data_IF_890064705766
#
_entry.id   IF_890064705766
#
_cell.length_a   1.000
_cell.length_b   1.000
_cell.length_c   1.000
_cell.angle_alpha   90.00
_cell.angle_beta   90.00
_cell.angle_gamma   90.00
#
_symmetry.space_group_name_H-M   'P 1'
#
loop_
_entity.id
_entity.type
_entity.pdbx_description
1 polymer ?
#
# COMPACT_ATOMS: atom_id res chain seq x y z
N UNK A 1 17.35 7.37 15.98
CA UNK A 1 16.64 8.18 14.78
C UNK A 1 17.10 7.14 13.07
N UNK A 2 15.72 7.04 12.80
CA UNK A 2 15.48 6.01 11.54
C UNK A 2 16.06 7.47 10.85
N UNK A 3 17.12 5.80 10.18
CA UNK A 3 17.46 6.76 8.19
C UNK A 3 15.83 6.70 7.62
N UNK A 4 16.26 8.21 6.93
CA UNK A 4 14.88 8.39 5.99
C UNK A 4 15.66 7.98 4.63
N UNK A 5 15.51 6.93 4.07
CA UNK A 5 15.78 6.65 2.40
C UNK A 5 14.58 6.99 1.62
N UNK A 6 15.16 8.07 0.77
CA UNK A 6 13.63 8.79 -0.48
C UNK A 6 14.29 7.42 -1.73
N UNK A 7 13.27 7.10 -2.75
CA UNK A 7 13.15 6.87 -3.77
C UNK A 7 14.62 6.94 -3.94
N UNK A 8 15.09 8.39 -4.47
CA UNK A 8 16.50 8.62 -4.84
C UNK A 8 17.43 7.91 -4.28
N UNK A 9 17.26 7.72 -3.03
CA UNK A 9 18.61 6.88 -2.30
C UNK A 9 18.59 5.33 -2.27
N UNK A 10 17.28 4.79 -2.73
CA UNK A 10 17.13 4.04 -3.25
C UNK A 10 17.48 3.49 -4.50
N UNK A 11 17.03 3.96 -5.58
CA UNK A 11 18.01 3.98 -6.57
C UNK A 11 19.76 4.49 -7.13
N UNK A 12 19.75 5.16 -5.79
CA UNK A 12 21.33 5.41 -5.74
C UNK A 12 22.54 4.26 -5.49
N UNK A 13 21.20 3.41 -4.45
CA UNK A 13 22.13 2.14 -3.54
C UNK A 13 22.08 1.14 -4.87
N UNK A 14 20.68 0.71 -5.49
CA UNK A 14 20.82 -0.02 -6.29
C UNK A 14 21.52 0.12 -7.59
N UNK A 15 22.30 1.11 -8.14
CA UNK A 15 23.18 1.48 -8.90
C UNK A 15 24.41 0.79 -8.51
N UNK A 16 24.72 1.79 -7.29
CA UNK A 16 25.76 1.48 -6.59
C UNK A 16 26.39 -0.12 -6.06
N UNK A 17 25.50 -0.79 -6.01
CA UNK A 17 25.60 -2.68 -5.80
C UNK A 17 25.27 -2.82 -7.21
N UNK A 18 24.64 -2.74 -7.83
CA UNK A 18 24.94 -3.29 -9.57
C UNK A 18 26.74 -3.02 -9.79
N UNK A 19 27.11 -2.03 -9.75
CA UNK A 19 27.94 -1.57 -10.08
C UNK A 19 29.52 -2.20 -9.09
N UNK A 20 29.34 -2.53 -7.79
CA UNK A 20 30.14 -3.19 -7.18
C UNK A 20 30.22 -4.96 -8.02
N UNK A 21 31.66 -4.76 -7.48
CA UNK A 21 32.39 -6.37 -7.36
C UNK A 21 31.23 -7.41 -6.90
N UNK A 22 30.20 -7.06 -6.05
CA UNK A 22 29.28 -8.02 -5.87
C UNK A 22 28.28 -7.98 -6.66
N UNK A 23 27.57 -7.56 -7.19
CA UNK A 23 26.44 -7.07 -8.19
C UNK A 23 26.61 -7.79 -9.91
N UNK A 24 28.14 -7.58 -9.91
CA UNK A 24 28.48 -7.51 -11.40
C UNK A 24 28.30 -9.31 -11.35
N UNK A 25 27.29 -9.03 -12.88
CA UNK A 25 26.62 -10.09 -13.60
C UNK A 25 25.41 -10.74 -13.01
N UNK A 26 25.14 -9.79 -11.82
CA UNK A 26 23.18 -9.95 -11.82
C UNK A 26 22.97 -9.02 -12.29
N UNK A 27 23.71 -8.09 -12.92
CA UNK A 27 22.79 -6.42 -13.59
C UNK A 27 21.56 -7.29 -14.77
N UNK A 28 20.37 -7.40 -14.72
CA UNK A 28 19.20 -8.11 -15.34
C UNK A 28 18.19 -7.60 -14.53
N UNK A 29 16.91 -7.14 -15.95
CA UNK A 29 15.81 -6.70 -15.50
C UNK A 29 15.16 -7.50 -14.53
N UNK A 30 15.41 -8.82 -13.89
CA UNK A 30 14.42 -9.62 -13.05
C UNK A 30 15.20 -9.53 -11.71
N UNK A 31 16.89 -9.02 -11.71
CA UNK A 31 17.15 -8.99 -10.50
C UNK A 31 17.30 -7.89 -9.98
N UNK A 32 16.69 -6.55 -10.90
CA UNK A 32 16.72 -5.19 -10.79
C UNK A 32 15.39 -5.36 -9.97
N UNK A 33 14.18 -5.62 -10.24
CA UNK A 33 12.71 -5.91 -9.61
C UNK A 33 13.02 -6.84 -8.38
N UNK A 34 13.79 -7.75 -8.31
CA UNK A 34 13.91 -8.04 -7.15
C UNK A 34 14.90 -7.67 -6.03
N UNK A 35 15.81 -7.26 -6.60
CA UNK A 35 16.82 -5.97 -5.28
C UNK A 35 15.94 -4.92 -4.95
N UNK A 36 14.91 -4.48 -5.60
CA UNK A 36 13.92 -3.35 -5.46
C UNK A 36 13.26 -4.02 -3.86
N UNK A 37 12.67 -4.66 -4.41
CA UNK A 37 11.78 -5.69 -3.59
C UNK A 37 12.34 -5.90 -2.31
N UNK A 38 13.95 -6.47 -2.35
CA UNK A 38 14.76 -6.55 -1.43
C UNK A 38 14.72 -5.02 -0.51
N UNK A 39 14.64 -3.90 -1.02
CA UNK A 39 15.25 -2.17 -0.74
C UNK A 39 13.98 -2.18 -0.19
N UNK A 40 12.98 -2.07 -0.64
CA UNK A 40 11.28 -2.17 -0.05
C UNK A 40 11.62 -3.00 1.41
N UNK A 41 11.78 -4.32 1.33
CA UNK A 41 12.12 -5.44 3.07
C UNK A 41 12.70 -4.47 3.75
N UNK A 42 13.38 -3.92 3.85
CA UNK A 42 14.69 -3.79 4.96
C UNK A 42 14.16 -2.05 5.14
N UNK A 43 13.23 -0.89 4.03
CA UNK A 43 13.32 0.77 4.17
C UNK A 43 11.58 0.47 5.22
N UNK A 44 10.33 -0.38 4.84
CA UNK A 44 9.45 -0.31 4.43
C UNK A 44 8.56 -1.23 5.38
N UNK A 45 9.13 -2.68 5.40
CA UNK A 45 8.72 -3.16 6.27
C UNK A 45 9.80 -3.98 7.58
N UNK A 46 10.84 -3.65 7.46
CA UNK A 46 12.31 -4.02 8.70
C UNK A 46 12.30 -3.12 9.29
N UNK A 47 13.74 -2.85 9.79
CA UNK A 47 14.05 -1.97 11.00
C UNK A 47 14.17 -0.22 10.05
N UNK A 48 14.00 0.03 9.04
CA UNK A 48 13.86 1.67 8.18
C UNK A 48 15.17 1.19 7.97
N UNK A 49 15.79 0.25 7.25
CA UNK A 49 17.53 0.66 6.67
C UNK A 49 18.19 -0.34 6.34
N UNK A 50 18.16 -0.33 4.59
CA UNK A 50 18.24 -1.37 3.86
C UNK A 50 19.07 -2.33 3.81
N UNK A 51 20.36 -1.47 4.11
CA UNK A 51 21.98 -2.18 4.52
C UNK A 51 21.76 -3.08 5.83
N UNK A 52 21.16 -3.18 6.46
CA UNK A 52 21.29 -3.98 8.09
C UNK A 52 20.61 -5.33 7.80
N UNK A 53 21.00 -6.12 7.42
CA UNK A 53 20.67 -7.27 6.82
C UNK A 53 21.31 -8.36 8.44
N UNK A 54 20.55 -9.76 9.17
CA UNK A 54 20.91 -10.00 9.92
C UNK A 54 20.28 -11.64 9.94
N UNK A 55 20.45 -12.71 10.60
CA UNK A 55 20.25 -14.02 10.30
C UNK A 55 18.58 -13.76 10.33
N UNK A 56 18.13 -13.34 11.34
CA UNK A 56 16.60 -13.04 11.83
C UNK A 56 15.96 -12.84 10.48
N UNK A 57 16.52 -11.61 9.89
CA UNK A 57 16.00 -10.58 8.44
C UNK A 57 15.83 -11.85 7.68
N UNK A 58 16.96 -12.24 7.56
CA UNK A 58 16.86 -13.65 6.06
C UNK A 58 16.04 -14.23 6.43
N UNK A 59 15.86 -15.02 7.44
CA UNK A 59 14.34 -16.04 7.93
C UNK A 59 13.18 -15.57 7.77
N UNK A 60 13.16 -14.48 8.30
CA UNK A 60 11.57 -13.75 7.59
C UNK A 60 11.41 -13.33 6.32
N UNK A 61 12.52 -13.04 5.84
CA UNK A 61 12.20 -12.71 4.35
C UNK A 61 12.21 -14.10 3.54
N UNK A 62 13.09 -15.23 3.90
CA UNK A 62 12.67 -16.23 2.87
C UNK A 62 11.75 -17.56 3.26
N UNK A 63 11.47 -17.16 4.48
CA UNK A 63 10.16 -18.53 5.15
C UNK A 63 9.17 -17.76 4.87
N UNK A 64 8.87 -16.07 5.07
CA UNK A 64 7.44 -15.54 4.70
C UNK A 64 7.29 -14.52 3.86
N UNK A 65 8.10 -13.63 3.84
CA UNK A 65 7.92 -12.45 3.08
C UNK A 65 7.89 -12.23 1.92
N UNK A 66 9.08 -12.89 1.26
CA UNK A 66 8.88 -13.30 -0.58
C UNK A 66 8.20 -14.14 -1.20
N UNK A 67 7.89 -15.55 -0.10
CA UNK A 67 6.59 -16.68 -0.55
C UNK A 67 5.35 -15.62 -0.92
N UNK A 68 4.85 -14.67 0.85
CA UNK A 68 3.87 -14.43 0.34
C UNK A 68 3.40 -13.25 0.09
N UNK A 69 4.22 -12.14 -0.54
CA UNK A 69 4.10 -10.94 -0.81
C UNK A 69 4.30 -10.61 -2.13
N UNK A 70 5.61 -11.38 -2.96
CA UNK A 70 6.02 -11.02 -4.43
C UNK A 70 5.21 -12.77 -5.42
N UNK A 71 4.07 -11.99 -5.93
CA UNK A 71 3.11 -12.61 -7.04
C UNK A 71 4.56 -12.68 -8.67
N UNK A 72 5.08 -13.90 -8.58
CA UNK A 72 6.11 -14.11 -9.65
C UNK A 72 6.02 -15.35 -9.99
N UNK A 73 6.44 -15.56 -11.10
CA UNK A 73 7.14 -17.32 -11.56
C UNK A 73 8.27 -18.00 -10.47
N UNK A 74 7.93 -19.35 -10.71
CA UNK A 74 9.48 -19.97 -10.19
C UNK A 74 10.43 -19.81 -10.75
N UNK A 75 11.00 -19.31 -11.82
CA UNK A 75 11.94 -18.92 -12.08
C UNK A 75 12.70 -17.85 -11.98
N UNK A 76 11.87 -16.58 -11.97
CA UNK A 76 11.76 -15.65 -11.57
C UNK A 76 12.66 -15.28 -9.68
N UNK A 77 11.48 -16.46 -9.07
CA UNK A 77 11.51 -16.19 -7.43
C UNK A 77 12.70 -17.00 -7.27
N UNK A 78 13.34 -18.33 -7.65
CA UNK A 78 14.29 -18.47 -7.51
C UNK A 78 15.78 -18.29 -7.52
N UNK A 79 15.92 -16.83 -7.95
CA UNK A 79 17.10 -16.13 -8.59
C UNK A 79 17.10 -15.17 -6.99
N UNK A 80 16.16 -15.28 -6.37
CA UNK A 80 16.00 -14.21 -4.81
C UNK A 80 17.60 -14.45 -3.74
N UNK A 81 17.93 -15.91 -3.93
CA UNK A 81 18.45 -16.69 -2.56
C UNK A 81 20.26 -16.18 -2.95
N UNK A 82 20.67 -16.34 -3.98
CA UNK A 82 21.91 -15.86 -5.00
C UNK A 82 22.04 -14.53 -4.96
N UNK A 83 20.85 -13.90 -5.53
CA UNK A 83 21.04 -12.20 -5.17
C UNK A 83 21.24 -11.16 -3.67
N UNK A 84 20.52 -12.24 -2.62
CA UNK A 84 20.31 -12.16 -1.20
C UNK A 84 21.47 -11.89 -0.45
N UNK A 85 22.30 -12.80 -1.21
CA UNK A 85 24.03 -13.45 -0.93
C UNK A 85 24.85 -12.26 -0.70
N UNK A 86 24.46 -11.90 -2.61
CA UNK A 86 25.49 -10.74 -3.35
C UNK A 86 25.13 -9.51 -2.32
N UNK A 87 24.06 -8.95 -1.91
CA UNK A 87 23.37 -7.98 -1.42
C UNK A 87 23.87 -7.54 0.02
N UNK A 88 24.07 -8.87 0.81
CA UNK A 88 24.35 -9.21 1.93
C UNK A 88 25.83 -8.78 2.29
N UNK A 89 26.57 -9.37 1.39
CA UNK A 89 28.15 -9.09 1.40
C UNK A 89 28.27 -7.27 0.46
N UNK A 90 27.46 -6.74 -0.15
CA UNK A 90 27.37 -5.86 -0.24
C UNK A 90 27.45 -4.39 1.09
N UNK A 91 26.18 -5.27 1.56
CA UNK A 91 25.90 -4.06 2.80
C UNK A 91 26.76 -4.50 3.91
N UNK A 92 27.26 -5.38 4.46
CA UNK A 92 28.21 -5.94 5.36
C UNK A 92 29.70 -5.20 4.94
N UNK A 93 30.24 -4.83 4.00
CA UNK A 93 31.08 -4.33 2.99
C UNK A 93 31.05 -2.67 3.34
N UNK A 94 29.86 -2.03 3.29
CA UNK A 94 29.30 -0.72 3.53
C UNK A 94 29.41 -0.69 4.89
N UNK A 95 29.11 -1.40 5.55
CA UNK A 95 28.94 -0.98 6.68
C UNK A 95 30.22 -1.40 7.88
N UNK A 96 31.28 -2.26 7.14
CA UNK A 96 32.30 -2.81 7.63
C UNK A 96 31.95 -3.92 8.99
N UNK A 97 30.91 -4.60 8.40
CA UNK A 97 30.47 -5.85 9.41
C UNK A 97 31.44 -6.86 9.73
N UNK A 98 31.99 -7.38 10.87
CA UNK A 98 33.39 -8.25 10.75
C UNK A 98 33.05 -9.59 9.89
N UNK A 99 33.98 -10.64 9.62
CA UNK A 99 33.68 -11.57 8.61
C UNK A 99 32.73 -12.46 9.33
N UNK A 100 32.94 -12.55 10.70
CA UNK A 100 32.05 -14.09 11.36
C UNK A 100 30.69 -13.50 11.40
N UNK A 101 30.55 -12.54 11.14
CA UNK A 101 28.56 -11.77 11.19
C UNK A 101 28.01 -11.89 10.03
N UNK A 102 28.91 -11.90 8.66
CA UNK A 102 28.56 -12.06 7.43
C UNK A 102 28.65 -13.10 7.49
N UNK A 103 29.54 -14.09 7.52
CA UNK A 103 29.39 -15.87 7.48
C UNK A 103 27.77 -16.47 8.64
N UNK A 104 27.58 -15.88 9.29
CA UNK A 104 26.18 -15.92 10.19
C UNK A 104 24.96 -15.49 9.73
N UNK A 105 25.04 -14.45 8.81
CA UNK A 105 24.10 -13.67 8.35
C UNK A 105 23.99 -15.02 7.20
N UNK A 106 24.90 -14.79 6.32
CA UNK A 106 24.87 -16.10 4.96
C UNK A 106 24.90 -17.65 5.23
N UNK A 107 25.26 -18.23 6.39
CA UNK A 107 25.06 -19.43 6.80
C UNK A 107 23.12 -19.30 6.97
N UNK A 108 22.59 -18.65 7.66
CA UNK A 108 20.83 -18.67 7.53
C UNK A 108 20.53 -18.43 6.58
N UNK A 109 21.11 -17.57 5.00
CA UNK A 109 20.52 -17.96 3.72
C UNK A 109 20.45 -19.42 2.81
N UNK A 110 21.76 -20.34 3.30
CA UNK A 110 22.31 -21.66 3.51
C UNK A 110 20.95 -22.07 3.97
N UNK A 111 20.83 -22.16 5.35
CA UNK A 111 19.44 -22.87 6.04
C UNK A 111 18.65 -22.56 5.45
N UNK A 112 17.56 -21.67 5.15
CA UNK A 112 16.17 -21.23 4.82
C UNK A 112 16.35 -21.63 3.52
N UNK A 113 17.40 -21.23 2.11
CA UNK A 113 16.94 -21.46 1.14
C UNK A 113 16.22 -22.97 0.75
N UNK A 114 16.64 -24.17 1.27
CA UNK A 114 15.97 -25.63 0.80
C UNK A 114 14.61 -25.25 0.87
N UNK A 115 14.24 -24.47 2.09
CA UNK A 115 12.50 -24.92 2.51
C UNK A 115 11.88 -23.66 1.69
N UNK A 116 12.25 -22.25 0.80
CA UNK A 116 12.15 -21.49 0.29
C UNK A 116 11.98 -22.03 -0.96
N UNK A 117 12.80 -23.28 -1.57
CA UNK A 117 12.93 -23.47 -2.91
C UNK A 117 11.89 -24.50 -2.60
N UNK A 118 11.58 -25.16 -1.51
CA UNK A 118 10.53 -26.07 -1.68
C UNK A 118 9.40 -25.66 -1.62
N UNK A 119 9.15 -24.53 -0.97
CA UNK A 119 7.96 -23.41 -0.77
C UNK A 119 7.73 -22.60 -2.08
N UNK A 120 8.01 -22.19 -2.95
CA UNK A 120 7.99 -21.67 -4.55
C UNK A 120 7.98 -22.74 -4.96
N UNK A 121 7.96 -23.96 -4.99
CA UNK A 121 7.74 -25.39 -6.20
C UNK A 121 6.72 -26.00 -5.83
N UNK A 122 6.29 -26.23 -4.71
CA UNK A 122 4.74 -26.48 -4.28
C UNK A 122 3.91 -25.95 -4.82
N UNK A 123 2.94 -26.38 -5.42
CA UNK A 123 2.00 -25.95 -6.31
C UNK A 123 1.24 -24.96 -5.48
N UNK A 124 1.15 -23.82 -5.47
CA UNK A 124 0.67 -22.44 -4.92
C UNK A 124 0.19 -21.62 -6.80
N UNK A 125 -0.74 -21.74 -6.56
CA UNK A 125 -1.51 -20.93 -7.62
C UNK A 125 -0.64 -19.62 -7.74
N UNK A 126 -0.32 -19.18 -8.77
CA UNK A 126 0.37 -18.19 -9.28
C UNK A 126 -0.72 -17.26 -10.07
N UNK A 127 0.15 -16.03 -10.00
CA UNK A 127 -0.29 -14.47 -10.67
C UNK A 127 -1.46 -14.30 -9.74
N UNK A 128 -3.30 -14.23 -10.07
CA UNK A 128 -4.30 -13.75 -9.04
C UNK A 128 -4.47 -14.88 -7.81
N UNK A 129 -4.13 -16.21 -8.36
CA UNK A 129 -4.19 -17.50 -7.42
C UNK A 129 -3.41 -16.90 -6.22
N UNK A 130 -2.42 -16.58 -6.49
CA UNK A 130 -1.00 -16.20 -5.03
C UNK A 130 -2.12 -15.32 -4.36
N UNK A 131 -2.83 -14.47 -4.74
CA UNK A 131 -3.42 -13.46 -3.95
C UNK A 131 -4.11 -14.14 -3.12
N UNK A 132 -5.20 -15.17 -3.47
CA UNK A 132 -6.12 -15.71 -3.15
C UNK A 132 -5.31 -16.56 -1.68
N UNK A 133 -4.26 -17.10 -2.11
CA UNK A 133 -3.47 -18.26 -1.13
C UNK A 133 -2.93 -17.23 0.03
N UNK A 134 -2.39 -16.12 -0.09
CA UNK A 134 -2.19 -15.43 0.49
C UNK A 134 -3.05 -14.53 1.35
N UNK A 135 -4.79 -14.96 1.31
CA UNK A 135 -5.24 -14.16 2.04
C UNK A 135 -6.28 -15.39 2.19
N UNK A 136 -6.01 -16.70 1.81
CA UNK A 136 -6.35 -17.67 3.45
C UNK A 136 -7.80 -18.75 2.68
N UNK A 137 -7.57 -18.18 1.71
CA UNK A 137 -8.96 -18.95 0.83
C UNK A 137 -8.56 -20.34 0.32
N UNK A 138 -7.53 -21.13 0.39
CA UNK A 138 -7.35 -22.09 -0.19
C UNK A 138 -7.31 -23.40 0.70
N UNK A 139 -7.13 -24.21 0.87
CA UNK A 139 -6.82 -25.78 1.35
C UNK A 139 -5.86 -26.41 0.71
N UNK A 140 -4.78 -27.09 1.38
CA UNK A 140 -3.55 -27.30 0.77
C UNK A 140 -3.91 -28.65 -0.05
N UNK A 141 -4.68 -29.81 0.16
CA UNK A 141 -4.67 -30.72 -0.50
C UNK A 141 -5.45 -31.56 -1.58
N UNK A 142 -5.57 -30.14 -1.93
CA UNK A 142 -6.65 -30.28 -3.37
C UNK A 142 -6.13 -29.09 -4.35
N UNK A 143 -5.32 -29.61 -5.50
CA UNK A 143 -5.52 -28.56 -6.42
C UNK A 143 -6.40 -28.09 -7.54
N UNK A 144 -7.42 -27.03 -7.26
CA UNK A 144 -8.76 -27.08 -8.08
C UNK A 144 -8.57 -27.10 -9.36
N UNK A 145 -9.80 -27.77 -10.15
CA UNK A 145 -9.67 -27.28 -11.57
C UNK A 145 -9.44 -26.02 -11.92
N UNK A 146 -8.68 -26.04 -13.34
CA UNK A 146 -8.42 -23.84 -13.80
C UNK A 146 -9.35 -23.17 -13.77
N UNK A 147 -11.09 -23.72 -14.20
CA UNK A 147 -11.55 -22.91 -14.24
C UNK A 147 -12.07 -22.55 -12.88
N UNK A 148 -11.56 -23.21 -11.58
CA UNK A 148 -11.98 -22.39 -10.39
C UNK A 148 -11.21 -21.71 -9.49
N UNK A 149 -9.89 -21.84 -10.26
CA UNK A 149 -8.89 -20.60 -10.11
C UNK A 149 -9.27 -19.27 -10.83
N UNK A 150 -9.75 -19.17 -12.13
CA UNK A 150 -10.63 -17.85 -12.59
C UNK A 150 -11.92 -17.32 -11.66
N UNK A 151 -12.77 -18.38 -11.43
CA UNK A 151 -13.66 -17.77 -10.56
C UNK A 151 -13.53 -17.28 -9.18
N UNK A 152 -12.75 -18.33 -8.60
CA UNK A 152 -11.97 -18.00 -7.28
C UNK A 152 -11.14 -16.26 -7.57
N UNK A 153 -10.57 -16.26 -8.16
CA UNK A 153 -10.32 -14.87 -8.22
C UNK A 153 -11.41 -13.82 -8.43
N UNK A 154 -12.05 -13.91 -9.59
CA UNK A 154 -13.28 -12.72 -9.64
C UNK A 154 -14.02 -12.93 -8.63
N UNK A 155 -14.00 -13.77 -7.33
CA UNK A 155 -14.36 -14.11 -6.34
C UNK A 155 -13.88 -12.71 -5.47
N UNK A 156 -12.25 -12.61 -5.25
CA UNK A 156 -11.88 -12.06 -4.65
C UNK A 156 -11.51 -10.29 -5.15
N UNK A 157 -11.82 -10.46 -6.61
CA UNK A 157 -11.69 -8.95 -6.69
C UNK A 157 -13.01 -8.20 -6.85
N UNK A 158 -13.59 -8.94 -6.83
CA UNK A 158 -15.44 -8.98 -6.47
C UNK A 158 -15.67 -8.75 -5.08
N UNK A 159 -15.21 -9.28 -3.73
CA UNK A 159 -14.92 -8.87 -2.49
C UNK A 159 -14.21 -7.60 -2.62
N UNK A 160 -12.79 -7.59 -2.91
CA UNK A 160 -12.04 -6.19 -2.90
C UNK A 160 -13.44 -5.22 -3.20
N UNK A 161 -13.93 -4.87 -4.13
CA UNK A 161 -14.88 -3.87 -4.48
C UNK A 161 -16.23 -3.74 -3.95
N UNK A 162 -16.62 -5.13 -2.87
CA UNK A 162 -17.66 -5.08 -2.34
C UNK A 162 -17.05 -4.29 -1.08
N UNK A 163 -15.56 -4.85 -0.82
CA UNK A 163 -14.98 -3.66 0.81
C UNK A 163 -15.22 -2.46 0.75
N UNK A 164 -14.58 -1.85 -1.13
CA UNK A 164 -14.60 -0.50 -1.41
C UNK A 164 -15.48 0.16 -1.00
N UNK A 165 -16.94 -0.61 -1.26
CA UNK A 165 -17.90 0.31 -1.34
C UNK A 165 -18.94 0.37 -0.28
N UNK A 166 -18.46 -0.99 0.94
CA UNK A 166 -18.97 -1.49 2.48
C UNK A 166 -20.21 -2.16 1.74
N UNK A 167 -20.24 -3.44 0.80
CA UNK A 167 -21.01 -4.11 0.95
C UNK A 167 -21.48 -4.07 -0.89
N UNK A 168 -22.24 -5.86 -1.04
CA UNK A 168 -22.80 -6.11 -2.12
C UNK A 168 -24.32 -5.52 -2.35
N UNK A 169 -24.90 -5.11 -1.69
CA UNK A 169 -25.54 -4.30 -1.99
C UNK A 169 -25.36 -2.42 -2.42
N UNK A 170 -24.43 -2.47 -1.93
CA UNK A 170 -23.33 -0.71 -2.50
C UNK A 170 -23.17 -0.93 -3.92
N UNK A 171 -22.17 -2.04 -4.35
CA UNK A 171 -21.53 -3.00 -5.39
C UNK A 171 -22.37 -2.93 -6.36
N UNK A 172 -23.79 -3.49 -6.41
CA UNK A 172 -24.81 -3.56 -7.11
C UNK A 172 -25.66 -2.40 -7.58
N UNK A 173 -26.06 -1.71 -6.80
CA UNK A 173 -26.37 0.00 -6.86
C UNK A 173 -25.73 1.34 -7.45
N UNK A 174 -24.12 0.64 -7.18
CA UNK A 174 -22.75 1.84 -7.97
C UNK A 174 -23.44 2.13 -8.97
N UNK A 175 -23.55 3.52 -8.76
CA UNK A 175 -23.93 4.16 -10.25
C UNK A 175 -22.57 5.39 -10.32
N UNK A 176 -22.30 5.70 -11.59
CA UNK A 176 -21.04 6.61 -11.83
C UNK A 176 -21.33 8.08 -11.77
N UNK A 177 -22.70 8.40 -11.51
CA UNK A 177 -22.93 9.86 -11.59
C UNK A 177 -21.57 10.51 -10.55
N UNK A 178 -21.09 12.06 -11.01
CA UNK A 178 -20.41 12.82 -10.11
C UNK A 178 -21.23 13.04 -9.33
N UNK A 179 -19.95 13.15 -8.26
CA UNK A 179 -20.40 13.60 -6.93
C UNK A 179 -20.74 14.93 -7.16
N UNK A 180 -22.21 15.55 -6.36
CA UNK A 180 -22.53 16.58 -6.37
C UNK A 180 -21.25 17.71 -5.98
N UNK A 181 -21.51 19.27 -6.00
CA UNK A 181 -21.55 20.54 -5.71
C UNK A 181 -22.18 20.83 -4.31
N UNK A 182 -21.85 20.21 -3.24
CA UNK A 182 -22.65 20.34 -2.33
C UNK A 182 -21.99 21.21 -0.87
N UNK A 183 -22.33 22.26 -0.61
CA UNK A 183 -21.57 22.99 1.02
C UNK A 183 -21.52 22.17 2.03
N UNK A 184 -20.33 21.88 3.09
CA UNK A 184 -20.50 21.60 3.79
C UNK A 184 -21.11 21.24 4.99
N UNK A 185 -21.51 19.89 5.50
CA UNK A 185 -22.55 19.63 6.01
C UNK A 185 -22.36 19.66 7.83
N UNK A 186 -22.81 20.56 8.29
CA UNK A 186 -22.61 20.76 9.87
C UNK A 186 -23.38 20.22 11.06
N UNK A 187 -24.34 19.42 10.53
CA UNK A 187 -25.63 18.56 11.30
C UNK A 187 -25.16 17.81 12.12
N UNK A 188 -24.35 17.07 11.94
CA UNK A 188 -23.55 16.30 13.29
C UNK A 188 -22.41 16.43 13.00
N UNK A 189 -21.52 17.83 13.14
CA UNK A 189 -20.26 18.34 14.04
C UNK A 189 -21.08 19.03 15.20
N UNK A 190 -20.14 18.75 16.47
CA UNK A 190 -20.65 19.86 17.41
C UNK A 190 -19.79 20.66 17.22
N UNK A 191 -20.83 21.45 18.06
CA UNK A 191 -20.89 23.47 17.86
C UNK A 191 -19.50 23.58 18.49
N UNK A 192 -18.86 22.78 19.47
CA UNK A 192 -17.38 23.05 20.46
C UNK A 192 -16.34 23.31 19.48
N UNK A 193 -16.13 22.19 18.48
CA UNK A 193 -15.51 21.90 17.24
C UNK A 193 -15.73 23.23 16.28
N UNK A 194 -16.75 23.47 16.09
CA UNK A 194 -17.30 24.37 14.68
C UNK A 194 -15.99 25.31 14.50
N UNK A 195 -15.21 26.03 15.02
CA UNK A 195 -14.07 27.17 14.83
C UNK A 195 -13.17 26.24 14.27
N UNK A 196 -12.61 25.05 14.94
CA UNK A 196 -11.40 24.42 14.28
C UNK A 196 -11.56 23.69 13.10
N UNK A 197 -13.30 22.70 12.56
CA UNK A 197 -13.26 22.44 11.35
C UNK A 197 -13.31 23.36 10.49
N UNK A 198 -13.51 24.02 10.77
CA UNK A 198 -13.68 25.61 9.74
C UNK A 198 -12.18 25.61 9.24
N UNK A 199 -11.24 26.11 10.54
CA UNK A 199 -9.92 26.04 9.69
C UNK A 199 -9.45 25.07 8.96
N UNK A 200 -9.50 23.34 9.10
CA UNK A 200 -9.07 22.61 8.33
C UNK A 200 -10.20 22.75 6.91
N UNK A 201 -11.58 22.79 6.82
CA UNK A 201 -12.24 22.79 5.74
C UNK A 201 -12.13 24.04 5.04
N UNK A 202 -11.27 25.01 4.94
CA UNK A 202 -10.94 26.38 4.77
C UNK A 202 -9.55 25.54 3.59
N UNK A 203 -8.47 25.63 4.29
CA UNK A 203 -7.74 24.38 3.93
C UNK A 203 -7.61 23.19 3.05
N UNK A 204 -8.57 22.58 3.09
CA UNK A 204 -9.35 21.49 2.32
C UNK A 204 -9.75 21.77 1.09
N UNK A 205 -10.53 22.94 0.91
CA UNK A 205 -11.18 23.38 -0.02
C UNK A 205 -10.15 24.59 -1.17
N UNK A 206 -9.37 24.94 -0.28
CA UNK A 206 -8.35 25.58 -1.51
C UNK A 206 -7.61 24.72 -1.86
N UNK A 207 -6.74 23.21 -1.33
CA UNK A 207 -5.95 22.63 -1.63
C UNK A 207 -7.11 21.69 -2.78
N UNK A 208 -7.95 21.13 -3.16
CA UNK A 208 -9.11 20.62 -4.26
C UNK A 208 -8.87 21.70 -4.78
N UNK A 209 -9.27 22.90 -4.95
CA UNK A 209 -9.74 23.95 -5.68
C UNK A 209 -7.82 23.99 -6.92
N UNK A 210 -7.26 24.26 -6.16
CA UNK A 210 -5.87 24.24 -6.65
C UNK A 210 -4.98 22.62 -7.36
N UNK A 211 -5.47 21.67 -6.63
CA UNK A 211 -4.36 20.55 -7.08
C UNK A 211 -5.55 19.31 -7.26
N UNK A 212 -6.91 19.77 -7.15
CA UNK A 212 -7.37 18.57 -7.53
C UNK A 212 -9.05 19.24 -8.04
N UNK A 213 -10.05 18.67 -7.86
CA UNK A 213 -11.49 18.84 -9.03
C UNK A 213 -12.86 18.84 -7.86
N UNK A 214 -13.63 19.29 -7.87
CA UNK A 214 -14.84 19.48 -7.18
C UNK A 214 -15.32 18.00 -6.51
N UNK A 215 -14.92 17.29 -7.24
CA UNK A 215 -15.63 15.83 -6.54
C UNK A 215 -14.67 15.32 -5.64
N UNK A 216 -13.46 15.35 -5.53
CA UNK A 216 -12.50 15.06 -4.38
C UNK A 216 -12.80 16.29 -3.52
N UNK A 217 -13.05 17.72 -3.75
CA UNK A 217 -13.40 18.88 -2.66
C UNK A 217 -14.56 18.25 -1.88
N UNK A 218 -16.30 17.34 -2.64
CA UNK A 218 -17.35 16.68 -1.94
C UNK A 218 -16.69 16.21 -1.09
N UNK A 219 -15.76 14.56 -1.77
CA UNK A 219 -15.44 13.46 -0.96
C UNK A 219 -14.91 14.06 0.48
N UNK A 220 -13.75 14.91 -0.08
CA UNK A 220 -13.13 15.43 1.72
C UNK A 220 -14.08 16.39 2.83
N UNK A 221 -14.99 16.90 2.31
CA UNK A 221 -15.81 17.62 2.98
C UNK A 221 -16.44 16.56 3.95
N UNK A 222 -17.04 15.57 3.02
CA UNK A 222 -17.96 14.51 3.43
C UNK A 222 -16.75 13.51 4.50
N UNK A 223 -16.30 13.60 4.41
CA UNK A 223 -15.03 12.74 5.43
C UNK A 223 -14.49 13.74 6.48
N UNK A 224 -14.45 14.52 5.94
CA UNK A 224 -14.18 15.61 7.56
C UNK A 224 -15.23 15.67 8.02
N UNK A 225 -16.45 15.54 7.86
CA UNK A 225 -17.49 15.84 8.62
C UNK A 225 -17.84 14.97 9.36
N UNK A 226 -17.59 13.37 8.63
CA UNK A 226 -17.49 12.33 9.24
C UNK A 226 -16.87 12.27 10.46
N UNK A 227 -15.49 12.18 10.57
CA UNK A 227 -14.17 12.36 11.52
C UNK A 227 -14.80 13.39 12.37
N UNK A 228 -15.05 14.54 12.44
CA UNK A 228 -15.89 15.81 13.16
C UNK A 228 -16.59 14.81 14.05
N UNK A 229 -17.70 14.58 13.49
CA UNK A 229 -18.81 13.92 14.45
C UNK A 229 -18.73 12.29 14.79
N UNK A 230 -17.75 11.91 14.32
CA UNK A 230 -17.11 10.54 14.53
C UNK A 230 -16.20 11.13 16.15
N UNK A 231 -15.31 11.66 15.77
CA UNK A 231 -14.34 11.84 17.17
C UNK A 231 -13.56 13.17 17.47
N UNK A 232 -14.99 14.03 17.75
CA UNK A 232 -14.73 15.26 17.91
C UNK A 232 -13.14 15.39 18.78
N UNK A 233 -12.75 15.04 19.43
CA UNK A 233 -11.36 15.15 20.64
C UNK A 233 -10.10 15.27 19.92
N UNK A 234 -10.44 15.14 18.38
CA UNK A 234 -8.94 15.02 17.19
C UNK A 234 -9.07 16.90 17.12
N UNK A 235 -10.23 17.60 17.17
CA UNK A 235 -10.01 19.24 16.70
C UNK A 235 -9.87 19.75 17.72
N UNK A 236 -10.18 19.45 19.19
CA UNK A 236 -10.20 19.98 20.82
C UNK A 236 -8.70 19.80 20.71
N UNK A 237 -7.67 19.11 20.37
CA UNK A 237 -6.14 18.86 21.08
C UNK A 237 -5.94 19.74 20.22
N UNK A 238 -4.94 20.85 20.56
CA UNK A 238 -3.85 22.27 19.89
C UNK A 238 -3.20 21.55 19.06
N UNK A 239 -3.64 20.52 18.00
CA UNK A 239 -3.40 20.26 16.75
C UNK A 239 -3.07 21.41 15.32
N UNK A 240 -2.30 21.55 14.39
CA UNK A 240 -2.43 22.34 13.46
C UNK A 240 -3.80 21.69 12.60
N UNK A 241 -3.81 22.96 12.09
CA UNK A 241 -5.28 22.88 11.15
C UNK A 241 -4.41 22.03 9.94
N UNK A 242 -3.07 22.49 9.41
CA UNK A 242 -2.33 22.10 8.16
C UNK A 242 -2.48 20.50 7.66
N UNK A 243 -1.99 20.09 9.59
CA UNK A 243 -1.90 18.74 9.46
C UNK A 243 -3.22 17.63 9.50
N UNK A 244 -4.47 18.30 9.70
CA UNK A 244 -5.64 17.40 9.16
C UNK A 244 -6.07 17.40 8.27
N UNK A 245 -5.89 18.85 7.51
CA UNK A 245 -6.22 19.02 6.53
C UNK A 245 -5.28 18.44 5.14
N UNK A 246 -4.14 18.51 5.54
CA UNK A 246 -3.28 17.39 4.41
C UNK A 246 -3.88 16.05 4.79
N UNK A 247 -3.69 15.35 5.81
CA UNK A 247 -4.16 13.72 6.00
C UNK A 247 -5.98 13.82 5.63
N UNK A 248 -6.87 14.65 5.45
CA UNK A 248 -8.05 14.21 4.82
C UNK A 248 -7.97 14.47 2.90
N UNK A 249 -7.24 15.40 2.89
CA UNK A 249 -7.17 15.66 1.10
C UNK A 249 -6.36 13.80 0.88
N UNK A 250 -4.82 13.55 1.66
CA UNK A 250 -4.31 12.45 1.37
C UNK A 250 -5.27 11.08 1.11
N UNK A 251 -6.59 11.14 2.08
CA UNK A 251 -6.91 9.97 2.57
C UNK A 251 -7.82 9.89 1.04
N UNK A 252 -8.99 10.99 0.64
CA UNK A 252 -9.51 11.12 -0.32
C UNK A 252 -9.00 10.85 -1.83
N UNK A 253 -7.74 11.12 -1.77
CA UNK A 253 -6.77 11.14 -2.81
C UNK A 253 -6.35 9.73 -3.08
N UNK A 254 -5.91 8.84 -1.94
CA UNK A 254 -5.35 7.56 -1.89
C UNK A 254 -6.83 6.97 -2.68
N UNK A 255 -7.97 7.03 -1.75
CA UNK A 255 -8.97 6.03 -2.39
C UNK A 255 -9.69 6.26 -3.54
N UNK A 256 -9.50 7.16 -4.05
CA UNK A 256 -9.58 7.52 -5.78
C UNK A 256 -8.66 7.27 -6.34
N UNK A 257 -7.15 6.43 -5.94
CA UNK A 257 -6.12 6.29 -7.14
C UNK A 257 -5.46 7.73 -7.70
N UNK A 258 -5.63 8.56 -6.87
CA UNK A 258 -5.09 9.85 -8.11
C UNK A 258 -3.73 9.72 -7.91
N UNK A 259 -3.01 9.41 -6.65
CA UNK A 259 -1.43 9.35 -6.76
C UNK A 259 -0.80 8.16 -7.99
N UNK A 260 -1.99 7.61 -8.67
CA UNK A 260 -1.49 6.29 -8.84
C UNK A 260 -0.89 6.56 -10.61
N UNK A 261 -2.05 7.82 -10.83
CA UNK A 261 -1.77 8.22 -12.51
C UNK A 261 -1.09 9.58 -12.70
N UNK A 262 -0.12 9.39 -11.48
CA UNK A 262 1.41 10.49 -11.54
C UNK A 262 1.44 11.74 -11.92
N UNK A 263 0.44 12.37 -12.36
CA UNK A 263 0.17 14.03 -12.24
C UNK A 263 0.25 14.73 -10.91
N UNK A 264 -0.12 14.08 -9.46
CA UNK A 264 -0.29 14.84 -8.09
C UNK A 264 0.38 14.17 -7.39
N UNK A 265 1.62 13.90 -6.81
CA UNK A 265 2.58 12.96 -6.11
C UNK A 265 2.23 13.42 -4.58
N UNK A 266 2.63 12.89 -3.66
CA UNK A 266 2.38 12.68 -2.29
C UNK A 266 3.01 13.93 -1.33
N UNK A 267 4.52 13.59 -2.00
CA UNK A 267 5.70 15.19 -1.81
C UNK A 267 4.71 16.43 -2.43
N UNK A 268 4.47 16.76 -3.29
CA UNK A 268 3.54 17.82 -3.53
C UNK A 268 2.44 18.30 -3.48
N UNK A 269 1.79 17.43 -2.55
CA UNK A 269 0.67 17.40 -1.36
C UNK A 269 1.27 17.99 0.03
N UNK A 270 2.12 17.41 0.40
CA UNK A 270 2.35 17.72 1.51
C UNK A 270 3.30 19.34 1.95
N UNK A 271 4.39 19.25 0.31
CA UNK A 271 4.79 20.62 0.25
C UNK A 271 3.83 21.99 0.32
N UNK A 272 2.80 21.36 -0.41
CA UNK A 272 1.56 22.60 -0.51
C UNK A 272 1.19 22.82 0.73
N UNK A 273 0.84 22.10 1.89
CA UNK A 273 0.59 22.40 2.95
C UNK A 273 1.83 22.67 3.83
N UNK A 274 3.06 22.70 3.51
CA UNK A 274 4.16 23.16 4.27
C UNK A 274 4.31 22.53 5.34
N UNK A 275 4.11 20.80 5.46
CA UNK A 275 4.10 20.33 6.69
C UNK A 275 5.49 19.25 6.74
N UNK A 276 5.80 19.49 7.36
CA UNK A 276 7.47 18.31 7.85
C UNK A 276 6.26 16.80 8.27
N UNK A 277 6.55 16.08 7.65
CA UNK A 277 6.18 15.05 7.66
C UNK A 277 5.28 14.04 6.45
N UNK A 278 5.07 12.25 6.63
CA UNK A 278 3.92 11.95 5.74
C UNK A 278 2.77 12.12 6.27
N UNK A 279 1.56 12.23 5.08
CA UNK A 279 0.18 12.35 5.58
C UNK A 279 -0.39 11.47 6.41
N UNK A 280 0.04 10.09 5.75
CA UNK A 280 -0.31 8.82 6.85
C UNK A 280 -0.28 8.76 8.43
N UNK A 281 1.22 9.53 8.84
CA UNK A 281 1.07 9.55 10.03
C UNK A 281 -0.28 10.40 10.88
N UNK A 282 -0.52 11.08 10.33
CA UNK A 282 -1.74 11.82 10.52
C UNK A 282 -2.75 11.84 10.06
N UNK A 283 -2.91 10.71 9.09
CA UNK A 283 -4.30 10.17 8.63
C UNK A 283 -4.36 8.94 9.72
N UNK A 284 -3.95 8.19 10.50
CA UNK A 284 -3.93 7.14 11.29
C UNK A 284 -4.94 7.72 12.39
N UNK A 285 -5.09 8.57 13.51
CA UNK A 285 -6.22 8.90 14.21
C UNK A 285 -7.35 9.25 13.59
N UNK A 286 -7.56 10.13 12.17
CA UNK A 286 -8.33 10.08 11.09
C UNK A 286 -9.43 9.02 10.99
N UNK A 287 -8.41 8.17 10.33
CA UNK A 287 -8.83 6.67 9.70
C UNK A 287 -9.51 5.83 11.24
N UNK A 288 -8.95 5.68 12.19
CA UNK A 288 -9.87 4.96 14.01
C UNK A 288 -10.94 5.65 13.86
N UNK A 289 -11.09 7.02 14.11
CA UNK A 289 -12.25 7.10 14.09
C UNK A 289 -13.49 7.22 13.42
N UNK A 290 -13.45 6.67 11.96
CA UNK A 290 -14.62 6.01 11.51
C UNK A 290 -14.14 4.56 10.84
N UNK A 291 -13.51 4.42 12.12
CA UNK A 291 -13.68 2.40 11.75
C UNK A 291 -12.67 2.21 10.82
N UNK A 292 -11.95 2.80 10.44
CA UNK A 292 -10.71 2.09 9.04
C UNK A 292 -9.65 1.90 9.97
N UNK A 293 -9.23 0.41 9.34
CA UNK A 293 -7.47 0.13 9.68
C UNK A 293 -6.71 1.42 9.10
N UNK A 294 -5.62 2.10 10.03
CA UNK A 294 -5.09 2.69 9.36
C UNK A 294 -3.58 1.82 8.55
N UNK A 295 -3.21 0.69 9.29
CA UNK A 295 -1.95 0.08 8.59
C UNK A 295 -2.51 -0.41 6.79
N UNK A 296 -3.58 -1.04 7.20
CA UNK A 296 -4.29 -1.71 5.87
C UNK A 296 -4.70 -0.67 4.51
N UNK A 297 -5.64 0.48 5.66
CA UNK A 297 -5.42 1.57 4.31
C UNK A 297 -3.98 1.95 3.68
N UNK A 298 -3.24 2.45 4.65
CA UNK A 298 -1.77 3.53 4.18
C UNK A 298 -0.94 2.43 2.97
N UNK A 299 -0.94 0.88 3.49
CA UNK A 299 0.06 -0.21 2.39
C UNK A 299 -0.78 -0.88 1.96
N UNK A 300 -1.72 -1.16 1.86
CA UNK A 300 -3.44 -2.19 1.26
C UNK A 300 -3.99 -1.64 0.71
N UNK A 301 -5.45 -1.43 0.52
CA UNK A 301 -6.26 -1.60 -0.22
C UNK A 301 -6.91 0.13 -0.43
N UNK A 302 -6.54 0.69 0.46
CA UNK A 302 -7.22 2.53 0.31
C UNK A 302 -8.54 2.41 0.31
N UNK A 303 -9.49 1.08 0.94
CA UNK A 303 -10.84 1.48 1.37
C UNK A 303 -11.39 2.21 2.22
N UNK A 304 -12.06 2.83 1.62
CA UNK A 304 -12.76 4.02 3.08
C UNK A 304 -14.46 2.61 3.56
N UNK A 305 -14.86 2.10 2.46
CA UNK A 305 -15.86 1.47 2.83
C UNK A 305 -17.49 2.20 2.39
N UNK A 306 -17.40 3.21 1.79
CA UNK A 306 -18.64 3.66 0.89
C UNK A 306 -18.51 4.59 0.11
N UNK A 307 -19.03 4.53 -1.07
CA UNK A 307 -19.35 5.18 -2.70
C UNK A 307 -18.93 6.47 -2.10
N UNK A 308 -19.79 7.47 -1.10
CA UNK A 308 -20.07 8.33 -1.00
C UNK A 308 -18.70 9.47 -0.89
N UNK A 309 -17.50 8.96 -1.36
CA UNK A 309 -16.13 9.26 -0.96
C UNK A 309 -15.21 9.09 -2.13
N UNK A 310 -16.10 8.31 -3.43
CA UNK A 310 -15.80 7.94 -4.20
C UNK A 310 -16.11 8.67 -5.75
N UNK A 311 -14.78 9.46 -6.50
CA UNK A 311 -15.80 10.16 -7.76
C UNK A 311 -15.91 8.81 -8.68
N UNK A 312 -17.11 9.72 -9.68
CA UNK A 312 -17.80 9.23 -10.57
C UNK A 312 -17.19 8.44 -11.93
N UNK A 313 -15.60 9.23 -11.97
CA UNK A 313 -14.74 8.42 -12.80
C UNK A 313 -13.98 6.75 -12.26
N UNK A 314 -14.08 6.88 -10.76
CA UNK A 314 -13.52 5.72 -10.01
C UNK A 314 -14.24 4.58 -9.61
N UNK A 315 -15.83 5.38 -9.88
CA UNK A 315 -17.11 4.35 -9.56
C UNK A 315 -17.28 3.78 -11.22
N UNK A 316 -16.77 4.09 -12.02
CA UNK A 316 -16.77 3.57 -13.18
C UNK A 316 -15.86 2.89 -13.44
N UNK A 317 -14.79 2.72 -13.51
CA UNK A 317 -13.71 1.82 -13.46
C UNK A 317 -14.10 0.56 -12.58
N UNK A 318 -15.15 1.01 -11.13
CA UNK A 318 -15.57 -0.41 -10.25
C UNK A 318 -16.61 -0.82 -11.00
N UNK A 319 -17.22 -0.24 -11.56
CA UNK A 319 -19.01 -0.68 -12.20
C UNK A 319 -18.26 -1.73 -13.73
N UNK A 320 -17.24 -0.76 -14.15
CA UNK A 320 -16.58 -2.16 -15.14
C UNK A 320 -15.84 -3.41 -14.94
N UNK A 321 -14.86 -3.45 -13.47
CA UNK A 321 -14.43 -4.16 -13.35
C UNK A 321 -15.65 -5.07 -12.48
N UNK A 322 -17.05 -4.68 -12.16
CA UNK A 322 -17.50 -5.93 -11.41
C UNK A 322 -18.66 -6.17 -12.50
N UNK A 323 -19.20 -5.45 -13.15
CA UNK A 323 -19.72 -6.41 -15.09
C UNK A 323 -18.94 -7.49 -15.84
N UNK A 324 -17.62 -7.06 -16.12
CA UNK A 324 -16.98 -7.99 -16.38
C UNK A 324 -16.47 -9.43 -15.46
N UNK A 325 -16.35 -9.21 -14.10
CA UNK A 325 -16.24 -10.17 -13.71
C UNK A 325 -17.83 -10.84 -13.29
N UNK A 326 -18.66 -10.53 -13.81
CA UNK A 326 -19.83 -11.18 -13.41
C UNK A 326 -20.57 -11.58 -14.98
N UNK A 327 -20.14 -10.99 -16.17
CA UNK A 327 -20.21 -11.96 -17.61
C UNK A 327 -19.67 -12.94 -17.74
N UNK A 328 -18.74 -13.32 -17.11
CA UNK A 328 -17.70 -14.65 -17.30
C UNK A 328 -18.33 -15.58 -16.57
N UNK A 329 -19.51 -15.94 -15.91
CA UNK A 329 -20.29 -16.84 -15.28
C UNK A 329 -21.23 -17.75 -16.81
N UNK A 330 -20.33 -18.71 -16.58
CA UNK A 330 -21.34 -19.63 -18.03
C UNK A 330 -22.59 -19.78 -17.12
N UNK A 331 -23.68 -19.46 -18.39
CA UNK A 331 -24.70 -20.31 -17.85
C UNK A 331 -24.94 -21.77 -18.48
#
# INVERSE_FOLDING_TARGET
MRPQWTDDDKRALAARFFASPFGAGLDDADRRGLLESLLWFGTDYGPGDPLRWSPVAVEILLADWIPRKIVADVPYLAQAPDLLRAFIRFSHAERGIRGPLTEQTLAAVDEWEPGYRATIRTPRPQGPAALLAAMGLLDSNSAPPPEFFESALDDVLLDDLRRAVGGEQALASLDTSPLPDEPFDWQEVPDDVHERVAEVLALVDRCCTELFDVELRTAARRLLARVAAADPEIFRRRSRAEGSAAAICWIVATANDVFRDRDLTVKQLTSWFGIAGTPSTRAKPLLTAIGVDPDGYAYGDGHLGSPDYLTGDHRAGMVAGRDSLRDDDPR
#
